data_IF_843811544244
#
_entry.id   IF_843811544244
#
_cell.length_a   1.000
_cell.length_b   1.000
_cell.length_c   1.000
_cell.angle_alpha   90.00
_cell.angle_beta   90.00
_cell.angle_gamma   90.00
#
_symmetry.space_group_name_H-M   'P 1'
#
loop_
_entity.id
_entity.type
_entity.pdbx_description
1 polymer ?
#
# COMPACT_ATOMS: atom_id res chain seq x y z
N UNK A 1 -30.85 11.40 -22.19
CA UNK A 1 -30.32 10.99 -21.84
C UNK A 1 -28.93 9.99 -22.21
N UNK A 2 -27.72 10.30 -22.03
CA UNK A 2 -26.37 9.03 -22.30
C UNK A 2 -26.74 8.14 -21.05
N UNK A 3 -27.50 6.91 -21.12
CA UNK A 3 -27.19 5.83 -20.48
C UNK A 3 -25.67 5.12 -19.91
N UNK A 4 -25.31 5.60 -18.64
CA UNK A 4 -23.72 5.17 -18.24
C UNK A 4 -24.04 3.72 -18.21
N UNK A 5 -23.01 3.09 -18.48
CA UNK A 5 -22.97 1.54 -19.04
C UNK A 5 -22.51 1.24 -17.17
N UNK A 6 -21.98 2.17 -16.46
CA UNK A 6 -21.60 1.31 -15.19
C UNK A 6 -22.54 1.81 -14.21
N UNK A 7 -22.84 0.72 -13.17
CA UNK A 7 -23.40 0.34 -12.52
C UNK A 7 -23.73 1.76 -11.44
N UNK A 8 -24.57 1.71 -10.32
CA UNK A 8 -24.76 2.78 -9.43
C UNK A 8 -23.77 3.16 -8.71
N UNK A 9 -22.69 1.84 -8.11
CA UNK A 9 -21.63 2.21 -7.71
C UNK A 9 -20.70 2.69 -8.12
N UNK A 10 -20.64 2.33 -9.38
CA UNK A 10 -19.63 2.81 -10.13
C UNK A 10 -19.55 4.95 -10.54
N UNK A 11 -21.07 5.03 -10.75
CA UNK A 11 -21.10 6.54 -10.83
C UNK A 11 -21.33 7.22 -10.18
N UNK A 12 -21.27 6.73 -8.16
CA UNK A 12 -20.72 7.82 -7.46
C UNK A 12 -19.10 7.39 -6.56
N UNK A 13 -18.18 6.44 -7.57
CA UNK A 13 -17.10 6.59 -7.61
C UNK A 13 -16.03 7.92 -7.80
N UNK A 14 -16.03 8.50 -7.38
CA UNK A 14 -15.14 9.60 -7.54
C UNK A 14 -13.52 9.36 -6.85
N UNK A 15 -12.43 10.02 -8.01
CA UNK A 15 -11.04 10.12 -7.41
C UNK A 15 -11.00 10.75 -6.02
N UNK A 16 -10.42 10.21 -5.43
CA UNK A 16 -10.30 10.39 -3.87
C UNK A 16 -9.40 12.11 -4.08
N UNK A 17 -9.80 13.16 -3.35
CA UNK A 17 -9.69 14.46 -3.51
C UNK A 17 -7.96 14.70 -3.00
N UNK A 18 -7.42 13.96 -1.99
CA UNK A 18 -5.98 14.14 -1.42
C UNK A 18 -5.55 13.74 -2.70
N UNK A 19 -5.46 13.12 -4.09
CA UNK A 19 -4.71 12.10 -4.50
C UNK A 19 -3.51 13.37 -5.40
N UNK A 20 -4.21 15.06 -5.53
CA UNK A 20 -3.91 15.73 -6.64
C UNK A 20 -2.65 16.31 -5.75
N UNK A 21 -3.21 16.28 -4.14
CA UNK A 21 -2.57 17.35 -3.43
C UNK A 21 -1.03 16.24 -3.24
N UNK A 22 -1.34 15.12 -3.13
CA UNK A 22 0.21 14.04 -2.79
C UNK A 22 1.42 14.26 -4.18
N UNK A 23 0.66 13.87 -5.14
CA UNK A 23 1.09 14.41 -6.55
C UNK A 23 1.90 15.71 -6.63
N UNK A 24 1.27 17.18 -5.96
CA UNK A 24 2.33 18.11 -6.13
C UNK A 24 2.64 18.24 -4.96
N UNK A 25 2.82 17.23 -3.79
CA UNK A 25 4.02 17.67 -2.55
C UNK A 25 5.15 16.23 -3.08
N UNK A 26 4.79 15.13 -4.05
CA UNK A 26 6.01 14.68 -4.09
C UNK A 26 6.95 15.24 -5.59
N UNK A 27 6.14 16.08 -6.83
CA UNK A 27 6.71 16.71 -7.70
C UNK A 27 7.25 17.70 -7.23
N UNK A 28 7.25 18.57 -5.82
CA UNK A 28 7.66 19.67 -5.84
C UNK A 28 8.60 19.51 -4.59
N UNK A 29 9.74 19.25 -4.46
CA UNK A 29 10.44 18.90 -3.16
C UNK A 29 10.75 20.07 -2.02
N UNK A 30 10.38 21.37 -2.70
CA UNK A 30 11.01 22.31 -1.67
C UNK A 30 9.43 22.75 -1.40
N UNK A 31 8.51 22.25 -1.17
CA UNK A 31 6.77 22.75 -1.23
C UNK A 31 6.66 21.90 0.66
N UNK A 32 6.80 23.41 0.89
CA UNK A 32 5.58 22.37 2.39
C UNK A 32 4.73 21.72 2.25
N UNK A 33 4.04 20.58 2.07
CA UNK A 33 3.12 20.18 2.49
C UNK A 33 2.59 19.96 3.87
N UNK A 34 1.28 20.45 4.18
CA UNK A 34 0.45 19.84 5.49
C UNK A 34 -0.77 19.29 4.94
N UNK A 35 -0.39 18.89 3.94
CA UNK A 35 -1.61 18.26 3.54
C UNK A 35 -1.65 16.38 3.24
N UNK A 36 -0.91 16.06 2.88
CA UNK A 36 -0.33 14.93 2.95
C UNK A 36 0.10 13.74 4.29
N UNK A 37 -0.41 12.99 4.69
CA UNK A 37 -0.40 11.99 5.46
C UNK A 37 0.93 11.59 5.02
N UNK A 38 1.99 11.93 4.57
CA UNK A 38 3.68 10.94 4.26
C UNK A 38 4.02 10.50 5.42
N UNK A 39 4.18 9.55 5.25
CA UNK A 39 5.19 9.07 6.68
C UNK A 39 6.68 9.76 6.32
N UNK A 40 7.13 9.37 7.41
CA UNK A 40 8.64 10.36 7.07
C UNK A 40 9.52 9.55 6.84
N UNK A 41 10.43 9.44 5.88
CA UNK A 41 11.31 8.51 5.42
C UNK A 41 12.73 8.15 6.41
N UNK A 42 12.69 8.79 7.39
CA UNK A 42 13.82 8.55 8.56
C UNK A 42 12.88 7.24 9.73
N UNK A 43 11.85 7.30 9.61
CA UNK A 43 10.95 6.91 10.38
C UNK A 43 10.98 5.40 10.25
N UNK A 44 11.10 4.79 8.62
CA UNK A 44 10.65 3.86 7.98
C UNK A 44 11.67 2.57 8.53
N UNK A 45 11.48 1.65 9.05
CA UNK A 45 12.87 0.29 9.67
C UNK A 45 13.19 -0.42 8.55
N UNK A 46 13.62 0.59 7.86
CA UNK A 46 13.88 -0.28 6.77
C UNK A 46 15.33 -1.40 6.73
N UNK A 47 15.90 -1.39 8.07
CA UNK A 47 16.50 -2.36 8.46
C UNK A 47 15.18 -3.72 9.00
N UNK A 48 15.29 -3.51 9.96
CA UNK A 48 14.13 -4.23 10.51
C UNK A 48 12.94 -4.86 9.44
N UNK A 49 12.97 -4.80 8.73
CA UNK A 49 12.22 -4.74 7.40
C UNK A 49 12.83 -6.02 6.40
N UNK A 50 14.12 -5.79 6.13
CA UNK A 50 15.22 -6.28 6.04
C UNK A 50 15.20 -7.72 6.25
N UNK A 51 15.93 -7.83 7.66
CA UNK A 51 16.02 -8.50 8.77
C UNK A 51 14.95 -9.78 8.82
N UNK A 52 13.38 -9.10 8.89
CA UNK A 52 12.05 -9.93 8.55
C UNK A 52 12.07 -10.73 7.24
N UNK A 53 12.39 -10.33 6.39
CA UNK A 53 12.25 -10.91 4.83
C UNK A 53 13.24 -11.72 4.97
N UNK A 54 14.46 -11.22 5.35
CA UNK A 54 15.97 -12.53 4.91
C UNK A 54 15.33 -13.44 5.72
N UNK A 55 14.71 -13.40 7.11
CA UNK A 55 14.01 -14.84 7.84
C UNK A 55 13.47 -15.70 7.55
N UNK A 56 12.18 -14.59 6.87
CA UNK A 56 10.90 -15.80 5.95
C UNK A 56 11.42 -16.14 4.92
N UNK A 57 12.19 -15.67 3.91
CA UNK A 57 13.15 -16.20 2.67
C UNK A 57 14.12 -17.27 2.87
N UNK A 58 14.66 -17.52 3.82
CA UNK A 58 15.93 -18.29 3.94
C UNK A 58 16.13 -19.93 3.83
N UNK A 59 14.30 -20.40 4.32
CA UNK A 59 13.79 -21.61 3.75
C UNK A 59 12.88 -21.72 3.11
N UNK A 60 13.05 -22.69 1.76
CA UNK A 60 12.59 -22.67 0.48
C UNK A 60 10.91 -23.26 0.66
N UNK A 61 10.89 -23.70 2.28
CA UNK A 61 9.93 -24.77 2.38
C UNK A 61 8.65 -23.09 3.06
N UNK A 62 9.15 -22.41 3.66
CA UNK A 62 8.74 -20.69 4.69
C UNK A 62 8.56 -19.67 3.50
N UNK A 63 9.56 -19.78 2.31
CA UNK A 63 9.26 -18.91 1.31
C UNK A 63 8.36 -19.20 0.66
N UNK A 64 8.34 -20.48 0.08
CA UNK A 64 7.41 -21.13 -1.04
C UNK A 64 5.65 -20.82 -0.47
N UNK A 65 5.64 -21.36 1.01
CA UNK A 65 4.42 -20.76 1.64
C UNK A 65 4.13 -19.06 1.76
N UNK A 66 5.09 -18.50 2.06
CA UNK A 66 5.08 -16.65 1.89
C UNK A 66 4.50 -16.70 0.62
N UNK A 67 4.93 -17.12 0.09
CA UNK A 67 4.66 -16.39 -1.43
C UNK A 67 3.48 -17.05 -2.49
N UNK A 68 2.65 -17.87 -1.66
CA UNK A 68 1.59 -18.79 -2.27
C UNK A 68 0.08 -18.07 -1.62
N UNK A 69 -0.79 -18.11 -2.32
CA UNK A 69 -2.40 -18.48 -2.15
C UNK A 69 -2.34 -18.58 -0.54
N UNK A 70 -2.96 -17.43 0.09
CA UNK A 70 -3.29 -17.74 1.92
C UNK A 70 -4.67 -18.15 1.70
N UNK A 71 -5.51 -18.15 2.98
CA UNK A 71 -6.90 -18.01 3.46
C UNK A 71 -6.93 -16.35 3.30
N UNK A 72 -8.19 -16.47 3.57
CA UNK A 72 -8.71 -14.94 3.32
C UNK A 72 -9.50 -14.72 4.96
N UNK A 73 -8.92 -15.76 6.49
CA UNK A 73 -9.35 -15.50 7.45
C UNK A 73 -7.68 -14.99 8.15
N UNK A 74 -6.56 -16.11 8.22
CA UNK A 74 -5.85 -15.36 8.56
C UNK A 74 -4.22 -16.33 8.18
N UNK A 75 -3.42 -16.02 8.08
CA UNK A 75 -2.62 -16.86 8.07
C UNK A 75 -1.94 -17.73 9.57
N UNK A 76 -1.89 -18.78 8.98
CA UNK A 76 -1.99 -19.38 10.71
C UNK A 76 -1.07 -19.50 11.42
N UNK A 77 0.04 -19.11 11.07
CA UNK A 77 1.93 -19.04 11.25
C UNK A 77 2.08 -17.77 11.54
N UNK A 78 1.17 -16.45 11.86
CA UNK A 78 1.53 -14.94 12.15
C UNK A 78 0.65 -14.97 13.40
N UNK A 79 1.30 -15.45 14.51
CA UNK A 79 1.12 -14.92 15.22
C UNK A 79 2.37 -14.14 16.46
#
# INVERSE_FOLDING_TARGET
MKHSVLSKLGQRSEAPAISWLMEVALSRPQLISLAAGFTDNESLPVNDARDLLNEILKNRKTGQAALQYGTTARRPDAA
#
